data_IF_741562211199
#
_entry.id   IF_741562211199
#
_cell.length_a   1.000
_cell.length_b   1.000
_cell.length_c   1.000
_cell.angle_alpha   90.00
_cell.angle_beta   90.00
_cell.angle_gamma   90.00
#
_symmetry.space_group_name_H-M   'P 1'
#
loop_
_entity.id
_entity.type
_entity.pdbx_description
1 polymer ?
#
# COMPACT_ATOMS: atom_id res chain seq x y z
N UNK A 1 46.43 -49.89 5.84
CA UNK A 1 46.18 -49.04 5.30
C UNK A 1 44.74 -48.38 5.74
N UNK A 2 44.17 -46.97 6.91
CA UNK A 2 43.15 -47.02 7.44
C UNK A 2 42.08 -45.69 6.64
N UNK A 3 41.34 -45.59 6.06
CA UNK A 3 40.53 -44.43 5.23
C UNK A 3 39.94 -44.05 6.00
N UNK A 4 40.14 -42.32 6.46
CA UNK A 4 39.55 -42.01 7.39
C UNK A 4 38.48 -40.99 6.47
N UNK A 5 37.42 -41.87 6.40
CA UNK A 5 36.23 -40.85 5.67
C UNK A 5 35.95 -39.82 6.69
N UNK A 6 35.79 -38.74 5.65
CA UNK A 6 35.73 -37.30 6.81
C UNK A 6 34.19 -36.83 5.96
N UNK A 7 32.98 -37.18 7.16
CA UNK A 7 31.78 -37.05 6.88
C UNK A 7 31.52 -35.60 6.70
N UNK A 8 31.77 -34.09 5.65
CA UNK A 8 31.15 -32.88 5.59
C UNK A 8 29.39 -32.69 6.06
N UNK A 9 29.00 -32.72 6.95
CA UNK A 9 27.86 -32.36 7.24
C UNK A 9 27.46 -30.87 6.46
N UNK A 10 26.71 -30.35 5.33
CA UNK A 10 26.46 -29.52 4.91
C UNK A 10 25.00 -29.10 5.48
N UNK A 11 24.92 -28.06 6.30
CA UNK A 11 23.85 -27.36 7.04
C UNK A 11 23.32 -26.78 6.01
N UNK A 12 22.28 -27.15 5.50
CA UNK A 12 21.07 -26.71 4.44
C UNK A 12 20.30 -25.73 5.40
N UNK A 13 21.01 -24.48 5.84
CA UNK A 13 20.49 -22.69 6.30
C UNK A 13 19.16 -22.89 5.49
N UNK A 14 17.92 -23.12 5.64
CA UNK A 14 16.91 -22.84 5.26
C UNK A 14 16.10 -21.41 5.51
N UNK A 15 16.39 -20.79 4.68
CA UNK A 15 15.98 -18.81 4.99
C UNK A 15 14.61 -19.16 5.08
N UNK A 16 13.89 -19.46 6.15
CA UNK A 16 12.65 -19.31 6.58
C UNK A 16 12.39 -17.77 6.05
N UNK A 17 11.87 -17.80 4.79
CA UNK A 17 11.26 -16.41 3.62
C UNK A 17 10.09 -16.72 4.63
N UNK A 18 9.82 -15.75 6.00
CA UNK A 18 8.40 -15.36 6.15
C UNK A 18 7.79 -14.47 5.41
N UNK A 19 7.19 -15.18 4.18
CA UNK A 19 6.47 -14.19 3.28
C UNK A 19 5.56 -13.42 4.57
N UNK A 20 5.61 -12.15 4.39
CA UNK A 20 4.56 -11.02 4.84
C UNK A 20 3.22 -11.35 4.03
N UNK A 21 2.19 -11.27 4.58
CA UNK A 21 0.79 -11.39 4.03
C UNK A 21 0.62 -10.31 3.22
N UNK A 22 0.46 -10.69 2.04
CA UNK A 22 -0.12 -9.43 0.97
C UNK A 22 -1.31 -8.90 1.36
N UNK A 23 -1.70 -7.87 1.19
CA UNK A 23 -3.39 -7.48 1.13
C UNK A 23 -3.19 -6.31 -0.26
N UNK A 24 -3.35 -6.82 -1.28
CA UNK A 24 -2.98 -5.56 -2.11
C UNK A 24 -3.93 -4.54 -3.03
N UNK A 25 -5.44 -5.03 -1.75
CA UNK A 25 -6.59 -3.96 -2.42
C UNK A 25 -7.87 -3.71 -1.42
N UNK A 26 -8.43 -2.96 -1.60
CA UNK A 26 -9.43 -3.17 -0.62
C UNK A 26 -10.29 -4.61 -0.44
N UNK A 27 -10.67 -4.85 0.88
CA UNK A 27 -11.09 -6.07 1.48
C UNK A 27 -9.84 -7.46 1.11
N UNK A 28 -8.51 -7.02 0.57
CA UNK A 28 -7.70 -8.14 0.32
C UNK A 28 -7.61 -8.76 -0.70
N UNK A 29 -6.82 -9.91 -0.93
CA UNK A 29 -6.89 -10.58 -2.14
C UNK A 29 -7.33 -11.01 -2.46
N UNK A 30 -8.58 -11.74 -1.82
CA UNK A 30 -9.73 -12.18 -2.27
C UNK A 30 -10.98 -11.37 -2.17
N UNK A 31 -10.88 -10.17 -1.98
CA UNK A 31 -12.00 -8.93 -1.92
C UNK A 31 -13.40 -9.75 -1.03
N UNK A 32 -12.76 -10.23 0.42
CA UNK A 32 -13.89 -11.12 1.25
C UNK A 32 -13.70 -10.64 2.55
N UNK A 33 -12.63 -9.69 3.08
CA UNK A 33 -12.30 -9.17 4.03
C UNK A 33 -11.97 -10.31 5.27
N UNK A 34 -11.22 -11.53 4.45
CA UNK A 34 -10.51 -12.24 5.03
C UNK A 34 -9.44 -12.64 5.09
N UNK A 35 -8.41 -12.66 6.11
CA UNK A 35 -6.83 -13.06 6.35
C UNK A 35 -6.44 -14.14 6.42
N UNK A 36 -6.13 -15.00 5.54
CA UNK A 36 -5.66 -16.18 5.96
C UNK A 36 -4.66 -16.49 6.51
N UNK A 37 -4.09 -15.58 7.45
CA UNK A 37 -2.81 -15.70 8.20
C UNK A 37 -3.45 -16.38 9.39
N UNK A 38 -1.90 -17.41 9.79
CA UNK A 38 -2.47 -18.57 11.28
C UNK A 38 -0.97 -18.03 12.15
N UNK A 39 -1.35 -18.36 13.06
CA UNK A 39 -0.68 -17.71 14.63
C UNK A 39 -1.35 -16.92 15.10
N UNK A 40 -2.18 -15.86 14.54
CA UNK A 40 -2.27 -14.44 15.82
C UNK A 40 -2.57 -14.45 17.05
N UNK A 41 -1.82 -13.67 17.44
CA UNK A 41 -2.41 -14.01 19.37
C UNK A 41 -3.66 -13.58 19.42
N UNK A 42 -4.45 -14.17 19.95
CA UNK A 42 -5.98 -14.14 20.91
C UNK A 42 -6.07 -13.35 21.67
N UNK A 43 -4.90 -12.91 22.59
CA UNK A 43 -5.36 -11.80 23.49
C UNK A 43 -3.93 -11.03 23.05
N UNK A 44 -4.15 -9.81 23.68
CA UNK A 44 -2.74 -8.42 23.64
C UNK A 44 -2.22 -8.83 24.88
N UNK A 45 -1.17 -8.32 25.25
CA UNK A 45 -0.69 -7.71 26.59
C UNK A 45 -1.21 -6.49 26.80
N UNK A 46 -0.74 -6.06 28.39
CA UNK A 46 -1.66 -4.73 28.70
C UNK A 46 -1.51 -3.55 27.73
N UNK A 47 -0.26 -3.44 27.30
CA UNK A 47 0.19 -2.21 26.60
C UNK A 47 -0.23 -2.41 25.03
N UNK A 48 -0.78 -3.44 24.56
CA UNK A 48 -1.38 -3.80 23.45
C UNK A 48 -0.35 -4.13 22.53
N UNK A 49 -0.38 -4.63 20.94
CA UNK A 49 0.40 -4.67 19.62
C UNK A 49 1.83 -4.43 20.13
N UNK A 50 2.70 -4.19 20.10
CA UNK A 50 4.20 -3.75 19.35
C UNK A 50 4.29 -2.76 18.71
N UNK A 51 3.64 -1.26 18.50
CA UNK A 51 3.93 -0.41 17.55
C UNK A 51 5.42 -0.18 17.04
N UNK A 52 5.46 -0.98 15.62
CA UNK A 52 6.75 -0.76 14.89
C UNK A 52 7.19 0.58 14.94
N UNK A 53 6.39 1.42 13.77
CA UNK A 53 6.87 2.88 13.40
C UNK A 53 5.04 3.47 13.23
N UNK A 54 5.36 4.82 13.57
CA UNK A 54 4.38 5.58 13.22
C UNK A 54 4.71 6.88 12.00
N UNK A 55 3.75 6.92 11.01
CA UNK A 55 4.30 8.19 10.33
C UNK A 55 2.88 9.44 10.26
N UNK A 56 3.28 10.48 9.88
CA UNK A 56 2.52 11.55 9.78
C UNK A 56 1.91 11.32 8.51
N UNK A 57 0.82 11.44 8.17
CA UNK A 57 -0.29 11.95 6.72
C UNK A 57 -0.80 12.81 6.30
N UNK A 58 -1.07 12.84 5.33
CA UNK A 58 -2.09 14.16 4.85
C UNK A 58 -3.67 13.52 5.34
N UNK A 59 -4.42 14.22 5.36
CA UNK A 59 -5.99 13.63 5.17
C UNK A 59 -6.39 12.26 4.13
N UNK A 60 -7.54 11.80 5.05
CA UNK A 60 -7.33 10.06 4.35
C UNK A 60 -8.55 9.35 5.06
N UNK A 61 -9.57 8.77 4.25
CA UNK A 61 -10.16 7.78 4.74
C UNK A 61 -9.82 6.45 4.01
N UNK A 62 -9.05 6.00 3.07
CA UNK A 62 -8.58 5.41 2.09
C UNK A 62 -7.66 4.44 3.01
N UNK A 63 -8.06 2.68 3.23
CA UNK A 63 -7.11 1.77 3.93
C UNK A 63 -5.56 2.01 2.67
N UNK A 64 -4.78 1.70 3.68
CA UNK A 64 -3.50 1.04 2.76
C UNK A 64 -3.94 -0.28 2.48
N UNK A 65 -2.53 -0.40 1.30
CA UNK A 65 -2.39 -1.72 0.36
C UNK A 65 -0.83 -2.29 1.02
N UNK A 66 -0.57 -3.75 1.03
CA UNK A 66 0.71 -3.69 1.21
C UNK A 66 0.61 -5.22 -0.02
N UNK A 67 1.86 -4.99 -0.22
CA UNK A 67 2.51 -6.02 -1.41
C UNK A 67 3.99 -5.89 -1.24
N UNK A 68 4.69 -7.53 -1.13
CA UNK A 68 6.39 -7.57 -1.32
C UNK A 68 6.79 -6.39 -0.23
N UNK A 69 6.58 -6.42 0.83
CA UNK A 69 7.14 -5.99 1.84
C UNK A 69 6.90 -4.30 2.21
N UNK A 70 5.84 -3.78 0.87
CA UNK A 70 5.90 -2.25 1.21
C UNK A 70 4.39 -2.06 1.10
N UNK A 71 4.36 -0.71 1.86
CA UNK A 71 2.79 0.05 2.35
C UNK A 71 2.48 0.44 1.19
N UNK A 72 1.38 0.85 0.77
CA UNK A 72 0.83 1.93 -0.42
C UNK A 72 -0.31 2.48 0.01
N UNK A 73 -0.12 3.63 0.39
CA UNK A 73 -1.61 4.32 1.23
C UNK A 73 -1.47 5.44 0.01
N UNK A 74 -3.01 6.60 -0.44
CA UNK A 74 -2.95 7.45 -0.86
C UNK A 74 -3.66 8.96 0.35
N UNK A 75 -3.09 9.78 0.47
CA UNK A 75 -3.48 10.54 1.57
C UNK A 75 -3.55 11.98 0.19
N UNK A 76 -4.28 13.09 0.95
CA UNK A 76 -4.04 13.96 0.34
C UNK A 76 -3.74 15.48 1.42
N UNK A 77 -3.09 15.82 0.46
CA UNK A 77 -2.53 17.39 1.57
C UNK A 77 -2.65 18.80 0.82
N UNK A 78 -2.57 19.71 1.49
CA UNK A 78 -2.74 21.71 1.22
C UNK A 78 -4.16 21.72 1.32
N UNK A 79 -4.24 23.33 1.66
CA UNK A 79 -5.29 23.68 2.00
C UNK A 79 -5.98 24.74 0.40
N UNK A 80 -5.03 25.09 -0.39
CA UNK A 80 -5.84 26.00 -1.30
C UNK A 80 -5.02 25.03 -2.85
N UNK A 81 -4.32 24.32 -2.71
CA UNK A 81 -3.98 23.76 -3.86
C UNK A 81 -3.90 22.54 -3.38
N UNK A 82 -4.70 21.94 -3.47
CA UNK A 82 -4.76 20.55 -2.54
C UNK A 82 -4.29 19.22 -3.98
N UNK A 83 -3.54 18.31 -3.09
CA UNK A 83 -2.91 17.70 -3.95
C UNK A 83 -3.21 15.93 -3.01
N UNK A 84 -3.57 15.25 -4.43
CA UNK A 84 -3.32 13.81 -3.84
C UNK A 84 -1.92 13.14 -4.06
N UNK A 85 -1.37 12.24 -2.93
CA UNK A 85 -0.04 11.91 -2.89
C UNK A 85 -0.29 10.29 -2.44
N UNK A 86 0.85 10.11 -3.38
CA UNK A 86 0.38 8.17 -3.68
C UNK A 86 1.78 7.96 -2.99
N UNK A 87 1.93 7.36 -1.62
CA UNK A 87 3.23 6.91 -0.93
C UNK A 87 3.95 5.59 -0.75
N UNK A 88 4.91 5.35 -0.67
CA UNK A 88 5.04 3.64 -0.84
C UNK A 88 6.22 3.64 0.17
N UNK A 89 6.13 2.94 1.42
CA UNK A 89 6.78 2.79 2.39
C UNK A 89 7.47 1.44 2.46
N UNK A 90 8.09 1.49 3.60
CA UNK A 90 9.24 -0.25 3.49
C UNK A 90 7.94 -0.60 4.87
N UNK A 91 7.79 -1.42 4.53
CA UNK A 91 6.69 -2.38 6.24
C UNK A 91 7.20 -2.68 7.23
N UNK A 92 8.24 -2.50 7.37
CA UNK A 92 9.48 -2.95 8.53
C UNK A 92 9.62 -1.79 9.23
N UNK A 93 9.77 -1.01 8.62
CA UNK A 93 10.29 0.47 8.83
C UNK A 93 9.64 1.78 8.83
N UNK A 94 8.34 1.34 7.95
CA UNK A 94 7.67 2.87 7.92
C UNK A 94 7.97 4.21 7.05
N UNK A 95 9.70 3.80 6.48
CA UNK A 95 10.79 5.10 6.64
C UNK A 95 10.04 5.14 4.43
N UNK A 96 9.65 5.77 3.98
CA UNK A 96 9.13 6.56 2.43
C UNK A 96 10.19 6.39 1.45
N UNK A 97 9.98 5.33 0.31
CA UNK A 97 10.83 4.88 -0.43
C UNK A 97 10.74 5.68 -1.62
N UNK A 98 9.14 6.36 -1.60
CA UNK A 98 9.18 7.23 -3.22
C UNK A 98 7.87 7.04 -2.78
N UNK A 99 7.40 8.83 -3.55
CA UNK A 99 5.83 9.26 -3.09
C UNK A 99 5.65 9.88 -5.17
N UNK A 100 4.46 10.11 -4.96
CA UNK A 100 3.89 10.82 -6.41
C UNK A 100 2.96 11.80 -6.05
N UNK A 101 3.11 12.79 -6.40
CA UNK A 101 1.61 14.22 -5.92
C UNK A 101 1.05 14.51 -7.21
N UNK A 102 0.00 14.60 -7.68
CA UNK A 102 -1.10 15.31 -8.64
C UNK A 102 -1.69 16.45 -8.23
N UNK A 103 -1.73 17.37 -8.96
CA UNK A 103 -2.86 18.12 -8.64
C UNK A 103 -4.34 17.84 -8.58
N UNK A 104 -5.09 18.05 -7.64
CA UNK A 104 -6.47 17.75 -7.22
C UNK A 104 -7.47 18.16 -6.15
N UNK A 105 -7.72 19.63 -7.43
CA UNK A 105 -8.49 20.62 -7.01
C UNK A 105 -9.91 20.34 -6.29
N UNK A 106 -10.26 20.91 -5.12
CA UNK A 106 -11.69 20.85 -5.36
C UNK A 106 -11.89 20.61 -3.77
N UNK A 107 -13.10 20.73 -3.49
CA UNK A 107 -13.84 20.48 -2.30
C UNK A 107 -15.05 19.34 -1.57
N UNK A 108 -14.70 18.58 -0.64
CA UNK A 108 -15.57 17.40 -0.12
C UNK A 108 -15.60 17.79 1.05
N UNK A 109 -17.13 17.15 1.53
CA UNK A 109 -17.75 17.55 2.83
C UNK A 109 -16.62 17.27 3.88
N UNK A 110 -15.84 16.17 3.87
CA UNK A 110 -15.26 15.30 4.79
C UNK A 110 -13.43 15.46 3.62
N UNK A 111 -12.65 16.30 4.22
CA UNK A 111 -11.22 16.37 2.91
C UNK A 111 -10.40 14.89 3.08
N UNK A 112 -10.28 14.63 2.26
CA UNK A 112 -9.18 13.46 2.04
C UNK A 112 -9.12 12.49 0.99
N UNK A 113 -8.22 11.44 0.69
CA UNK A 113 -8.27 10.65 -0.15
C UNK A 113 -9.40 9.69 0.30
N UNK A 114 -10.23 8.94 -0.26
CA UNK A 114 -11.19 7.73 0.03
C UNK A 114 -10.85 6.21 -0.44
N UNK A 115 -9.58 6.03 -1.42
CA UNK A 115 -9.81 4.70 -2.08
C UNK A 115 -8.57 4.01 -1.52
N UNK A 116 -8.31 2.82 -1.23
CA UNK A 116 -7.46 2.00 -1.09
C UNK A 116 -6.40 1.72 -2.33
N UNK A 117 -4.96 1.94 -2.24
CA UNK A 117 -4.50 1.66 -3.28
C UNK A 117 -5.19 -0.11 -3.96
N UNK A 118 -5.26 -0.25 -5.26
CA UNK A 118 -5.02 -1.05 -5.58
C UNK A 118 -3.84 -1.74 -6.75
N UNK A 119 -3.43 -3.15 -6.13
CA UNK A 119 -1.73 -3.65 -6.74
C UNK A 119 -1.94 -4.89 -7.33
N UNK A 120 -1.42 -4.71 -8.74
CA UNK A 120 -1.32 -5.78 -9.95
C UNK A 120 -0.23 -5.96 -10.48
N UNK A 121 0.35 -7.29 -10.16
CA UNK A 121 1.57 -7.47 -10.70
C UNK A 121 2.76 -6.28 -10.29
N UNK A 122 2.95 -5.45 -11.21
CA UNK A 122 4.05 -4.41 -11.71
C UNK A 122 3.43 -3.13 -11.03
N UNK A 123 2.13 -2.96 -11.01
CA UNK A 123 1.43 -1.52 -11.33
C UNK A 123 0.76 -1.41 -9.83
N UNK A 124 0.77 -0.27 -9.66
CA UNK A 124 -0.24 0.51 -8.44
C UNK A 124 -1.48 1.42 -9.32
N UNK A 125 -2.63 0.99 -8.81
CA UNK A 125 -3.35 1.75 -9.24
C UNK A 125 -4.59 2.74 -8.45
N UNK A 126 -4.25 4.13 -8.19
CA UNK A 126 -5.21 4.70 -7.75
C UNK A 126 -6.19 5.43 -7.98
N UNK A 127 -7.42 5.84 -7.24
CA UNK A 127 -8.50 6.92 -7.94
C UNK A 127 -8.66 7.85 -6.70
N UNK A 128 -8.41 9.42 -6.87
CA UNK A 128 -8.80 10.11 -6.42
C UNK A 128 -10.05 10.87 -6.00
N UNK A 129 -10.70 11.38 -5.16
CA UNK A 129 -11.62 11.99 -4.80
C UNK A 129 -12.44 12.64 -5.98
N UNK A 130 -11.91 13.02 -6.44
CA UNK A 130 -12.18 14.04 -7.82
C UNK A 130 -12.04 13.18 -9.59
N UNK A 131 -11.62 11.76 -9.53
CA UNK A 131 -12.05 11.00 -10.56
C UNK A 131 -10.47 10.77 -11.19
N UNK A 132 -9.68 11.47 -10.28
CA UNK A 132 -8.75 11.11 -11.16
C UNK A 132 -7.85 10.02 -10.61
N UNK A 133 -8.05 8.79 -11.46
CA UNK A 133 -7.35 7.46 -12.09
C UNK A 133 -6.01 7.44 -12.74
N UNK A 134 -4.87 7.15 -11.98
CA UNK A 134 -3.78 6.66 -11.95
C UNK A 134 -3.26 5.32 -12.20
N UNK A 135 -2.34 4.33 -12.95
CA UNK A 135 -1.61 3.46 -13.28
C UNK A 135 0.22 4.20 -13.24
N UNK A 136 0.24 3.83 -12.12
CA UNK A 136 1.86 3.46 -11.69
C UNK A 136 2.50 2.34 -12.06
N UNK A 137 3.77 2.20 -12.47
CA UNK A 137 5.00 1.30 -12.56
C UNK A 137 5.62 1.44 -11.10
N UNK A 138 5.65 0.10 -10.52
CA UNK A 138 6.44 0.23 -8.92
C UNK A 138 7.76 -0.06 -9.27
N UNK A 139 8.39 -0.01 -10.50
CA UNK A 139 10.14 0.11 -10.37
C UNK A 139 10.37 0.81 -10.83
N UNK A 140 10.00 1.91 -11.68
CA UNK A 140 10.32 3.14 -12.37
C UNK A 140 9.88 4.26 -11.81
N UNK A 141 8.66 4.04 -10.91
CA UNK A 141 7.89 4.84 -9.80
C UNK A 141 7.42 6.21 -10.45
N UNK A 142 6.76 6.27 -11.86
CA UNK A 142 6.36 6.77 -12.48
C UNK A 142 4.71 6.38 -12.89
N UNK A 143 3.99 7.50 -13.49
CA UNK A 143 2.72 7.09 -13.83
C UNK A 143 2.84 6.48 -15.44
N UNK A 144 1.98 5.19 -15.30
CA UNK A 144 2.23 4.73 -17.04
C UNK A 144 1.18 5.57 -18.06
N UNK A 145 0.10 6.15 -17.06
CA UNK A 145 -0.67 6.07 -17.02
C UNK A 145 -2.13 6.95 -16.48
N UNK A 146 -2.94 8.16 -16.71
CA UNK A 146 -3.70 8.42 -16.23
C UNK A 146 -5.15 8.86 -16.81
N UNK A 147 -6.21 9.23 -16.09
CA UNK A 147 -7.43 9.49 -16.96
C UNK A 147 -8.22 10.12 -15.57
N UNK A 148 -9.29 11.01 -15.77
CA UNK A 148 -10.09 11.65 -15.10
C UNK A 148 -11.64 11.55 -15.79
N UNK A 149 -12.16 9.48 -14.69
CA UNK A 149 -13.30 9.52 -15.10
C UNK A 149 -14.47 10.06 -14.89
N UNK A 150 -14.66 11.25 -14.11
CA UNK A 150 -15.48 11.99 -14.57
C UNK A 150 -15.64 13.12 -15.66
N UNK A 151 -14.64 13.28 -15.95
CA UNK A 151 -14.33 14.44 -17.50
C UNK A 151 -14.58 13.37 -18.42
N UNK A 152 -13.73 12.36 -18.43
CA UNK A 152 -13.59 11.52 -19.70
C UNK A 152 -14.94 10.69 -20.28
N UNK A 153 -15.96 10.65 -19.17
CA UNK A 153 -16.89 10.25 -19.08
C UNK A 153 -18.42 11.05 -19.16
N UNK A 154 -18.08 12.32 -18.98
CA UNK A 154 -19.25 13.17 -18.63
C UNK A 154 -20.05 12.76 -17.77
N UNK A 155 -19.37 12.56 -16.61
CA UNK A 155 -20.42 12.18 -15.68
C UNK A 155 -21.22 12.59 -14.46
N UNK A 156 -21.13 14.36 -15.49
CA UNK A 156 -21.84 15.63 -15.28
C UNK A 156 -21.53 15.84 -13.77
N UNK A 157 -22.02 16.86 -13.27
CA UNK A 157 -21.64 17.96 -12.19
C UNK A 157 -21.92 16.85 -10.37
N UNK A 158 -20.74 15.81 -10.14
CA UNK A 158 -20.99 15.63 -9.04
C UNK A 158 -22.05 16.52 -8.18
N UNK A 159 -22.41 16.27 -6.81
CA UNK A 159 -23.06 17.05 -5.71
C UNK A 159 -22.20 17.68 -5.26
N UNK A 160 -22.04 19.15 -5.02
CA UNK A 160 -20.92 19.93 -4.19
C UNK A 160 -21.38 18.83 -2.89
#
# INVERSE_FOLDING_TARGET
>A
MKVKVTLTAVILMAAACSSLADWPQYLGPDRNAISTERGLLRSWPEGGPKVLWTITLGAGYGGAAVSEGKVYILDRIGNENEKDVLRCLDLLTGKEQWSFSYDAPGRVQHPGSRSTPAIDGSFVYTCGSFGDLYCFDKNTHKPVWNKNIWKDFDAGNFPK
#
